data_IF_178850199571
#
_entry.id   IF_178850199571
#
_cell.length_a   1.000
_cell.length_b   1.000
_cell.length_c   1.000
_cell.angle_alpha   90.00
_cell.angle_beta   90.00
_cell.angle_gamma   90.00
#
_symmetry.space_group_name_H-M   'P 1'
#
loop_
_entity.id
_entity.type
_entity.pdbx_description
1 polymer ?
#
# COMPACT_ATOMS: atom_id res chain seq x y z
N UNK A 1 0.75 23.65 10.87
CA UNK A 1 1.27 22.82 11.89
C UNK A 1 1.90 21.82 11.48
N UNK A 2 3.15 21.55 12.91
CA UNK A 2 3.92 19.70 12.27
C UNK A 2 3.32 18.98 13.58
N UNK A 3 3.87 17.54 12.94
CA UNK A 3 3.49 16.11 14.31
C UNK A 3 3.73 16.78 15.85
N UNK A 4 4.17 17.92 16.37
CA UNK A 4 4.94 18.37 17.03
C UNK A 4 4.10 19.35 18.54
N UNK A 5 2.61 19.73 18.15
CA UNK A 5 1.84 20.57 19.09
C UNK A 5 0.44 20.26 19.28
N UNK A 6 -0.19 19.73 18.74
CA UNK A 6 -2.11 19.52 18.65
C UNK A 6 -2.22 18.06 18.36
N UNK A 7 -1.61 17.09 18.50
CA UNK A 7 -1.94 15.75 18.50
C UNK A 7 -3.47 15.52 19.66
N UNK A 8 -4.59 15.25 19.27
CA UNK A 8 -4.94 14.71 20.33
C UNK A 8 -4.94 12.98 20.13
N UNK A 9 -4.44 12.44 20.67
CA UNK A 9 -4.42 10.87 20.34
C UNK A 9 -5.57 10.05 20.56
N UNK A 10 -6.81 10.93 21.40
CA UNK A 10 -7.92 10.05 21.17
C UNK A 10 -8.31 8.97 22.41
N UNK A 11 -8.57 7.85 22.14
CA UNK A 11 -8.08 6.57 23.45
C UNK A 11 -6.73 6.84 24.02
N UNK A 12 -5.60 6.93 22.95
CA UNK A 12 -4.27 6.81 23.19
C UNK A 12 -3.84 7.86 24.07
N UNK A 13 -4.86 8.93 24.85
CA UNK A 13 -4.68 9.92 25.62
C UNK A 13 -2.92 9.56 26.56
N UNK A 14 -2.35 10.48 26.46
CA UNK A 14 -1.20 10.48 27.49
C UNK A 14 0.48 10.07 26.30
N UNK A 15 0.50 10.29 25.28
CA UNK A 15 1.26 9.39 24.15
C UNK A 15 1.27 10.83 23.29
N UNK A 16 3.26 11.71 22.86
CA UNK A 16 3.26 12.12 22.20
C UNK A 16 3.33 11.54 20.27
N UNK A 17 3.06 11.82 19.47
CA UNK A 17 4.05 11.18 18.29
C UNK A 17 5.21 10.70 18.47
N UNK A 18 6.22 11.58 19.50
CA UNK A 18 7.98 11.65 19.43
C UNK A 18 7.82 10.08 20.50
N UNK A 19 7.28 10.27 21.73
CA UNK A 19 6.95 8.79 22.48
C UNK A 19 6.02 7.69 21.87
N UNK A 20 4.96 7.90 21.56
CA UNK A 20 4.33 6.64 20.26
C UNK A 20 6.14 5.83 19.36
N UNK A 21 6.35 6.86 18.70
CA UNK A 21 8.13 6.44 17.88
C UNK A 21 8.81 5.79 18.31
N UNK A 22 9.42 6.66 19.48
CA UNK A 22 10.60 5.79 20.60
C UNK A 22 9.74 4.62 20.90
N UNK A 23 9.05 4.54 21.60
CA UNK A 23 8.00 2.81 21.79
C UNK A 23 8.30 1.99 21.15
N UNK A 24 7.72 2.26 19.57
CA UNK A 24 7.87 1.55 18.77
C UNK A 24 9.43 1.21 18.07
N UNK A 25 10.15 2.28 18.19
CA UNK A 25 11.74 2.21 17.80
C UNK A 25 11.96 1.00 18.89
N UNK A 26 11.86 1.06 20.05
CA UNK A 26 12.01 0.14 21.22
C UNK A 26 11.74 -1.13 21.26
N UNK A 27 10.46 -1.44 20.54
CA UNK A 27 10.16 -2.80 20.50
C UNK A 27 10.34 -3.17 19.05
N UNK A 28 10.83 -2.50 18.63
CA UNK A 28 11.26 -3.20 17.15
C UNK A 28 12.66 -3.81 16.83
N UNK A 29 13.66 -2.81 17.73
CA UNK A 29 14.72 -3.02 18.17
C UNK A 29 14.70 -4.83 18.87
N UNK A 30 14.10 -4.68 19.45
CA UNK A 30 13.92 -5.93 20.32
C UNK A 30 12.62 -7.25 19.83
N UNK A 31 11.93 -7.03 18.76
CA UNK A 31 10.85 -8.03 18.39
C UNK A 31 11.12 -9.18 18.02
N UNK A 32 12.03 -9.37 17.28
CA UNK A 32 13.27 -10.87 16.66
C UNK A 32 13.80 -11.39 17.93
N UNK A 33 14.44 -10.90 18.61
CA UNK A 33 15.06 -11.20 19.80
C UNK A 33 13.99 -11.48 21.07
N UNK A 34 12.68 -11.22 21.25
CA UNK A 34 12.05 -11.50 21.99
C UNK A 34 11.53 -12.86 21.69
N UNK A 35 10.75 -12.89 20.72
CA UNK A 35 10.49 -13.87 19.65
C UNK A 35 11.09 -14.98 19.60
N UNK A 36 12.45 -15.23 18.97
CA UNK A 36 13.47 -16.39 19.72
C UNK A 36 13.43 -16.70 20.87
N UNK A 37 13.44 -15.68 22.28
CA UNK A 37 14.24 -16.15 23.32
C UNK A 37 13.09 -16.82 24.29
N UNK A 38 11.44 -16.45 23.54
CA UNK A 38 10.30 -16.80 24.02
C UNK A 38 9.62 -18.50 23.28
N UNK A 39 10.53 -18.65 22.22
CA UNK A 39 10.75 -19.98 21.45
C UNK A 39 9.04 -19.95 20.44
N UNK A 40 9.18 -18.40 19.88
CA UNK A 40 7.55 -18.14 19.57
C UNK A 40 7.77 -19.15 18.14
N UNK A 41 6.34 -19.71 17.86
CA UNK A 41 6.88 -20.58 16.61
C UNK A 41 6.42 -20.24 15.44
N UNK A 42 6.53 -20.17 14.31
CA UNK A 42 5.72 -20.13 12.74
C UNK A 42 4.19 -20.02 13.05
N UNK A 43 3.91 -20.91 13.99
CA UNK A 43 2.11 -21.13 13.64
C UNK A 43 1.43 -20.31 14.92
N UNK A 44 2.42 -19.22 15.63
CA UNK A 44 1.85 -18.39 16.56
C UNK A 44 1.61 -17.40 15.64
N UNK A 45 1.99 -17.23 14.61
CA UNK A 45 1.80 -16.03 13.61
C UNK A 45 1.16 -16.15 12.60
N UNK A 46 0.20 -17.69 12.59
CA UNK A 46 -0.59 -18.04 11.50
C UNK A 46 -1.89 -17.77 11.80
N UNK A 47 -2.59 -17.33 10.66
CA UNK A 47 -3.88 -17.03 10.86
C UNK A 47 -4.54 -17.78 10.23
N UNK A 48 -5.37 -19.13 10.07
CA UNK A 48 -6.08 -19.63 9.41
C UNK A 48 -6.80 -18.98 7.95
N UNK A 49 -7.99 -17.75 9.06
CA UNK A 49 -8.75 -17.06 8.41
C UNK A 49 -9.13 -15.94 9.10
N UNK A 50 -9.22 -14.76 8.15
CA UNK A 50 -9.39 -13.33 8.93
C UNK A 50 -11.27 -13.03 8.36
N UNK A 51 -11.85 -12.39 9.64
CA UNK A 51 -12.82 -12.03 9.39
C UNK A 51 -13.20 -10.67 9.73
N UNK A 52 -14.01 -9.77 9.06
CA UNK A 52 -14.46 -8.34 9.83
C UNK A 52 -15.64 -8.39 9.71
N UNK A 53 -16.25 -7.79 10.73
CA UNK A 53 -17.14 -7.40 11.29
C UNK A 53 -17.75 -5.99 10.90
N UNK A 54 -17.38 -5.34 10.30
CA UNK A 54 -18.16 -3.84 10.04
C UNK A 54 -18.15 -3.15 9.10
N UNK A 55 -18.38 -2.33 8.43
CA UNK A 55 -18.81 -2.07 6.88
C UNK A 55 -17.99 -1.65 6.01
N UNK A 56 -17.02 -0.65 6.60
CA UNK A 56 -15.93 -0.73 5.82
C UNK A 56 -14.15 -1.16 6.55
N UNK A 57 -13.76 -2.20 6.17
CA UNK A 57 -12.81 -2.81 6.54
C UNK A 57 -11.39 -2.21 5.74
N UNK A 58 -10.56 -2.43 6.74
CA UNK A 58 -9.32 -1.79 6.20
C UNK A 58 -8.11 -2.87 6.45
N UNK A 59 -7.46 -2.96 5.59
CA UNK A 59 -6.08 -3.58 5.42
C UNK A 59 -5.08 -3.07 5.49
N UNK A 60 -3.87 -3.19 6.13
CA UNK A 60 -2.35 -2.30 5.99
C UNK A 60 -1.01 -3.77 6.00
N UNK A 61 -0.73 -3.73 4.99
CA UNK A 61 0.31 -4.98 5.00
C UNK A 61 1.74 -4.12 4.69
N UNK A 62 2.37 -4.12 5.59
CA UNK A 62 3.56 -3.72 5.74
C UNK A 62 5.11 -4.69 5.53
N UNK A 63 5.58 -4.71 4.12
CA UNK A 63 7.01 -5.35 4.62
C UNK A 63 7.70 -4.77 5.80
N UNK A 64 8.36 -5.90 6.46
CA UNK A 64 9.47 -6.10 7.37
C UNK A 64 10.55 -5.94 7.53
N UNK A 65 11.22 -5.93 5.38
CA UNK A 65 12.86 -6.68 5.76
C UNK A 65 13.80 -5.21 5.81
N UNK A 66 14.96 -5.38 6.11
CA UNK A 66 15.84 -4.69 5.85
C UNK A 66 15.97 -3.46 5.32
N UNK A 67 15.65 -3.82 3.99
CA UNK A 67 15.42 -2.68 2.90
C UNK A 67 14.61 -1.27 3.52
N UNK A 68 13.46 -1.74 3.54
CA UNK A 68 12.14 -0.76 4.63
C UNK A 68 12.40 -0.45 6.14
N UNK A 69 13.90 -1.07 6.72
CA UNK A 69 14.40 -0.96 8.21
C UNK A 69 13.89 0.69 8.76
N UNK A 70 13.69 1.69 8.43
CA UNK A 70 14.01 2.79 8.79
C UNK A 70 12.49 3.30 8.36
N UNK A 71 11.92 2.72 7.69
CA UNK A 71 10.16 2.98 7.56
C UNK A 71 9.24 2.46 8.51
N UNK A 72 9.57 1.19 9.15
CA UNK A 72 8.84 -0.16 10.05
C UNK A 72 8.66 0.84 11.04
N UNK A 73 9.08 1.42 12.15
CA UNK A 73 9.20 2.32 13.08
C UNK A 73 7.98 3.85 12.16
N UNK A 74 8.58 4.72 11.64
CA UNK A 74 8.17 5.43 10.97
C UNK A 74 6.06 5.01 10.99
N UNK A 75 6.16 3.88 10.25
CA UNK A 75 4.83 3.52 9.44
C UNK A 75 3.79 2.89 10.72
N UNK A 76 4.71 2.46 11.75
CA UNK A 76 3.90 1.54 13.23
C UNK A 76 3.20 2.89 14.17
N UNK A 77 4.55 3.81 14.42
CA UNK A 77 3.70 4.80 14.75
C UNK A 77 2.94 5.59 14.60
N UNK A 78 2.95 5.86 13.08
CA UNK A 78 1.62 6.64 12.45
C UNK A 78 0.71 5.72 11.82
N UNK A 79 0.67 4.38 13.01
CA UNK A 79 -0.42 3.19 12.33
C UNK A 79 -1.95 4.48 13.63
N UNK A 80 -1.15 4.63 14.97
CA UNK A 80 -2.10 5.03 15.93
C UNK A 80 -2.94 6.60 15.57
N UNK A 81 -1.85 7.42 14.70
CA UNK A 81 -2.72 8.36 13.94
C UNK A 81 -4.19 7.86 13.39
N UNK A 82 -3.48 6.78 12.35
CA UNK A 82 -4.42 6.52 11.41
C UNK A 82 -5.72 6.12 12.05
N UNK A 83 -5.89 5.68 13.29
CA UNK A 83 -6.79 4.36 14.30
C UNK A 83 -7.60 5.46 14.74
N UNK A 84 -7.21 7.36 14.62
CA UNK A 84 -8.06 8.04 14.89
C UNK A 84 -8.26 8.79 14.03
N UNK A 85 -7.61 9.10 12.84
CA UNK A 85 -8.65 10.16 11.82
C UNK A 85 -9.17 8.73 10.76
N UNK A 86 -9.20 7.61 11.01
CA UNK A 86 -9.43 7.10 9.66
C UNK A 86 -10.89 6.70 10.00
N UNK A 87 -11.15 6.96 11.09
CA UNK A 87 -13.24 6.49 11.19
C UNK A 87 -13.64 7.91 10.82
N UNK A 88 -13.07 8.95 10.19
CA UNK A 88 -13.49 10.16 9.36
C UNK A 88 -14.28 9.56 8.13
N UNK A 89 -13.39 8.53 7.73
CA UNK A 89 -13.25 7.99 6.29
C UNK A 89 -14.30 6.70 6.02
N UNK A 90 -13.84 5.91 7.32
CA UNK A 90 -14.39 4.47 7.36
C UNK A 90 -15.40 4.20 7.96
N UNK A 91 -15.66 5.55 9.10
CA UNK A 91 -16.96 4.98 10.08
C UNK A 91 -16.18 4.84 11.62
N UNK A 92 -17.22 4.96 13.04
CA UNK A 92 -16.69 4.80 13.94
C UNK A 92 -16.41 3.31 14.63
N UNK A 93 -17.20 2.41 13.54
CA UNK A 93 -17.13 0.62 13.99
C UNK A 93 -15.75 -0.04 12.68
N UNK A 94 -15.62 1.07 11.84
CA UNK A 94 -14.29 0.29 11.00
C UNK A 94 -12.83 -0.52 11.73
N UNK A 95 -12.75 -1.92 11.36
CA UNK A 95 -11.72 -2.41 11.71
C UNK A 95 -10.31 -2.53 10.94
N UNK A 96 -9.38 -3.14 11.52
CA UNK A 96 -7.92 -2.89 10.87
C UNK A 96 -7.29 -4.21 11.16
N UNK A 97 -7.14 -4.99 10.24
CA UNK A 97 -6.31 -5.98 10.02
C UNK A 97 -4.82 -5.64 9.58
N UNK A 98 -3.62 -6.00 10.77
CA UNK A 98 -2.35 -5.72 10.35
C UNK A 98 -1.89 -7.20 9.68
N UNK A 99 -0.66 -6.96 8.61
CA UNK A 99 -0.18 -8.08 7.82
C UNK A 99 1.48 -7.70 8.04
N UNK A 100 2.78 -8.01 8.96
CA UNK A 100 3.70 -8.01 8.32
C UNK A 100 4.06 -9.09 7.30
N UNK A 101 4.65 -8.42 6.22
CA UNK A 101 5.41 -9.81 4.98
C UNK A 101 6.83 -9.06 5.15
N UNK A 102 7.73 -10.17 4.62
CA UNK A 102 9.09 -10.48 4.35
C UNK A 102 9.65 -11.01 3.22
N UNK A 103 10.19 -11.73 2.99
CA UNK A 103 10.79 -13.05 2.24
C UNK A 103 10.88 -14.36 2.77
N UNK A 104 9.82 -14.89 2.00
CA UNK A 104 9.54 -16.52 2.16
C UNK A 104 10.53 -17.29 1.22
N UNK A 105 11.41 -16.64 0.10
CA UNK A 105 11.96 -17.23 -0.49
C UNK A 105 13.54 -17.22 -0.10
N UNK A 106 13.33 -16.63 0.87
CA UNK A 106 15.15 -16.68 1.70
C UNK A 106 14.62 -17.53 3.22
N UNK A 107 15.61 -17.14 4.38
CA UNK A 107 15.82 -18.01 5.48
C UNK A 107 15.35 -17.17 6.66
N UNK A 108 14.16 -16.38 6.54
CA UNK A 108 13.48 -16.04 6.93
C UNK A 108 12.23 -16.69 7.90
N UNK A 109 12.31 -16.03 8.70
CA UNK A 109 11.36 -17.26 10.45
C UNK A 109 9.65 -17.03 10.12
N UNK A 110 9.57 -15.77 10.24
CA UNK A 110 8.31 -14.94 9.67
C UNK A 110 7.34 -14.51 8.90
N UNK A 111 8.26 -14.50 7.74
CA UNK A 111 7.89 -13.77 6.30
C UNK A 111 6.52 -13.58 6.01
N UNK A 112 5.40 -14.35 6.89
CA UNK A 112 4.15 -13.83 5.89
C UNK A 112 3.45 -14.07 7.61
N UNK A 113 3.05 -12.46 8.44
CA UNK A 113 1.99 -12.90 9.65
C UNK A 113 0.96 -12.01 9.22
N UNK A 114 -0.05 -12.29 9.53
CA UNK A 114 -1.70 -11.63 9.72
C UNK A 114 -2.17 -11.79 11.12
N UNK A 115 -2.78 -10.35 11.14
CA UNK A 115 -3.32 -10.18 12.69
C UNK A 115 -5.03 -10.25 12.23
N UNK A 116 -5.45 -10.73 13.34
CA UNK A 116 -7.29 -10.60 13.15
C UNK A 116 -7.62 -9.31 13.08
N UNK A 117 -8.48 -8.72 12.22
CA UNK A 117 -9.02 -7.34 12.69
C UNK A 117 -9.43 -7.29 14.05
N UNK A 118 -9.17 -5.52 14.14
CA UNK A 118 -9.68 -5.09 15.31
C UNK A 118 -9.68 -3.76 15.70
N UNK A 119 -10.10 -2.96 16.31
CA UNK A 119 -10.58 -1.74 16.55
C UNK A 119 -10.04 -0.91 17.98
N UNK A 120 -10.23 0.06 17.85
CA UNK A 120 -9.92 1.13 18.94
C UNK A 120 -8.61 0.45 19.77
N UNK A 121 -8.16 0.66 21.33
CA UNK A 121 -6.88 -0.27 21.79
C UNK A 121 -6.98 -1.07 21.32
N UNK A 122 -7.30 -2.25 21.13
CA UNK A 122 -6.75 -3.79 20.93
C UNK A 122 -5.72 -3.55 19.32
N UNK A 123 -5.68 -2.92 18.55
CA UNK A 123 -5.02 -2.49 17.71
C UNK A 123 -3.73 -2.05 18.31
N UNK A 124 -3.29 -1.44 19.13
CA UNK A 124 -2.38 -1.79 19.76
C UNK A 124 -1.13 -3.11 19.92
N UNK A 125 -2.40 -3.59 20.82
CA UNK A 125 -2.23 -5.37 20.72
C UNK A 125 -1.80 -6.08 19.52
N UNK A 126 -2.73 -6.20 18.45
CA UNK A 126 -1.94 -6.41 16.72
C UNK A 126 -0.99 -6.25 16.41
N UNK A 127 -0.64 -4.93 16.77
CA UNK A 127 0.83 -4.43 16.13
C UNK A 127 1.62 -4.89 16.86
N UNK A 128 1.47 -5.18 18.46
CA UNK A 128 2.68 -5.87 19.04
C UNK A 128 2.79 -7.27 18.94
N UNK A 129 2.05 -8.40 18.39
CA UNK A 129 2.36 -9.18 18.25
C UNK A 129 2.85 -9.59 17.02
N UNK A 130 3.30 -8.33 16.02
CA UNK A 130 4.40 -8.93 15.04
C UNK A 130 5.04 -8.72 15.42
N UNK A 131 6.13 -10.05 14.28
CA UNK A 131 7.89 -10.22 14.75
C UNK A 131 8.45 -9.35 13.57
N UNK A 132 9.38 -8.59 14.24
CA UNK A 132 10.07 -7.73 13.21
C UNK A 132 11.46 -8.23 12.68
N UNK A 133 11.82 -8.95 11.90
CA UNK A 133 12.95 -9.79 11.82
C UNK A 133 14.01 -8.64 11.17
N UNK A 134 13.41 -7.57 10.26
CA UNK A 134 14.33 -6.49 9.28
C UNK A 134 15.90 -7.61 7.89
N UNK A 135 14.71 -8.86 7.60
CA UNK A 135 15.47 -9.65 7.11
C UNK A 135 15.83 -9.49 5.39
N UNK A 136 15.48 -10.01 4.61
CA UNK A 136 15.49 -9.73 3.07
C UNK A 136 16.26 -11.29 2.32
N UNK A 137 15.99 -11.21 1.07
CA UNK A 137 16.86 -11.87 0.25
C UNK A 137 17.27 -10.72 -0.50
N UNK A 138 18.51 -10.94 -1.34
CA UNK A 138 19.29 -10.21 -2.53
C UNK A 138 18.30 -11.29 -3.91
N UNK A 139 17.13 -11.31 -3.90
CA UNK A 139 16.48 -12.71 -4.60
C UNK A 139 15.68 -11.25 -5.65
N UNK A 140 15.55 -10.14 -5.40
CA UNK A 140 14.59 -9.11 -6.50
C UNK A 140 13.10 -9.54 -6.10
N UNK A 141 12.73 -9.32 -5.22
CA UNK A 141 11.34 -9.26 -4.34
C UNK A 141 11.02 -9.68 -3.18
N UNK A 142 9.87 -9.20 -2.55
CA UNK A 142 9.42 -9.36 -1.51
C UNK A 142 7.97 -10.13 -1.84
N UNK A 143 7.60 -11.11 0.00
CA UNK A 143 6.56 -12.08 -0.20
C UNK A 143 5.04 -11.33 0.02
N UNK A 144 4.75 -10.09 -0.75
CA UNK A 144 3.63 -9.24 -0.98
C UNK A 144 2.22 -10.17 -2.11
N UNK A 145 3.09 -11.02 -3.27
CA UNK A 145 2.01 -12.03 -3.08
C UNK A 145 1.30 -13.16 -2.21
N UNK A 146 2.22 -13.18 -1.56
CA UNK A 146 1.46 -14.05 -0.36
C UNK A 146 0.76 -13.74 0.70
N UNK A 147 0.97 -12.70 1.21
CA UNK A 147 0.00 -11.71 1.30
C UNK A 147 -1.44 -11.15 0.75
N UNK A 148 -1.45 -10.63 -0.80
CA UNK A 148 -2.29 -10.79 -1.41
C UNK A 148 -2.87 -12.23 -1.60
N UNK A 149 -2.35 -13.48 -1.58
CA UNK A 149 -3.21 -14.69 -2.18
C UNK A 149 -3.58 -14.91 -0.94
N UNK A 150 -3.26 -14.62 1.00
CA UNK A 150 -3.79 -14.80 1.92
C UNK A 150 -5.46 -13.64 2.04
N UNK A 151 -5.01 -12.66 1.23
CA UNK A 151 -6.30 -11.55 1.56
C UNK A 151 -7.17 -12.19 0.40
N UNK A 152 -6.90 -12.73 -0.63
CA UNK A 152 -7.90 -12.72 -1.48
C UNK A 152 -8.55 -13.82 -1.40
N UNK A 153 -8.60 -15.21 -0.60
CA UNK A 153 -8.97 -16.40 -0.26
C UNK A 153 -9.03 -16.61 0.98
N UNK A 154 -8.36 -16.34 2.35
CA UNK A 154 -9.03 -16.48 3.69
C UNK A 154 -9.26 -15.08 4.45
N UNK A 155 -10.05 -14.07 3.78
CA UNK A 155 -10.48 -13.21 4.79
C UNK A 155 -11.79 -12.93 3.99
N UNK A 156 -12.70 -12.64 5.08
CA UNK A 156 -13.99 -12.65 5.00
C UNK A 156 -14.58 -10.76 5.48
N UNK A 157 -15.32 -10.71 4.51
CA UNK A 157 -15.87 -9.58 5.01
C UNK A 157 -17.62 -9.13 4.70
N UNK A 158 -18.26 -10.05 5.46
CA UNK A 158 -19.88 -10.17 5.18
C UNK A 158 -20.84 -9.00 5.24
N UNK A 159 -20.15 -8.47 6.03
CA UNK A 159 -21.04 -7.06 6.45
C UNK A 159 -20.51 -5.83 5.62
N UNK A 160 -19.52 -5.83 4.87
CA UNK A 160 -18.98 -4.50 4.01
C UNK A 160 -19.93 -4.43 2.93
N UNK A 161 -20.14 -3.13 2.97
CA UNK A 161 -21.40 -2.28 2.16
C UNK A 161 -20.52 -1.58 0.95
N UNK A 162 -19.34 -1.62 1.24
CA UNK A 162 -17.95 -1.00 0.48
C UNK A 162 -16.86 -2.21 0.55
N UNK A 163 -16.31 -2.08 -1.30
CA UNK A 163 -15.51 -2.77 -1.17
C UNK A 163 -14.05 -2.27 -0.73
N UNK A 164 -13.84 -3.52 0.80
CA UNK A 164 -12.65 -3.22 1.50
C UNK A 164 -11.33 -2.49 1.36
N UNK A 165 -11.02 -1.81 1.87
CA UNK A 165 -9.23 -1.49 0.94
C UNK A 165 -8.16 -1.94 1.99
N UNK A 166 -7.48 -2.61 1.08
CA UNK A 166 -5.95 -2.59 1.60
C UNK A 166 -4.53 -2.02 0.86
N UNK A 167 -4.04 -1.26 1.56
CA UNK A 167 -2.78 -0.56 1.32
C UNK A 167 -1.43 -1.73 1.72
N UNK A 168 -0.81 -1.62 0.57
CA UNK A 168 0.84 -2.34 0.78
C UNK A 168 2.00 -1.24 0.95
N UNK A 169 2.56 -1.71 2.07
CA UNK A 169 3.78 -0.89 2.17
C UNK A 169 4.92 -1.59 1.77
N UNK A 170 6.02 -1.04 0.70
CA UNK A 170 6.90 -1.67 0.29
C UNK A 170 8.02 -0.98 -0.57
N UNK A 171 9.40 -1.15 -0.25
CA UNK A 171 10.25 -0.94 -1.76
C UNK A 171 10.22 -2.10 -2.77
N UNK A 172 9.72 -2.83 -2.79
CA UNK A 172 10.45 -4.19 -3.81
C UNK A 172 8.79 -4.16 -4.21
N UNK A 173 9.27 -4.95 -5.53
CA UNK A 173 7.65 -5.96 -6.58
C UNK A 173 7.57 -7.04 -5.42
N UNK A 174 6.49 -7.83 -6.16
CA UNK A 174 6.02 -9.38 -5.40
C UNK A 174 7.20 -10.30 -5.97
N UNK A 175 7.10 -11.22 -5.68
CA UNK A 175 7.75 -12.73 -6.12
C UNK A 175 6.60 -13.11 -7.89
N UNK A 176 7.14 -13.52 -8.55
CA UNK A 176 6.41 -13.93 -9.69
C UNK A 176 7.53 -14.90 -10.32
N UNK A 177 6.98 -16.43 -10.42
CA UNK A 177 5.30 -17.14 -10.06
C UNK A 177 5.83 -17.40 -8.95
N UNK A 178 3.88 -17.46 -8.24
CA UNK A 178 4.10 -17.71 -6.62
C UNK A 178 4.40 -19.17 -6.38
N UNK A 179 4.92 -19.76 -5.52
CA UNK A 179 5.75 -21.13 -5.06
C UNK A 179 4.39 -21.62 -4.64
N UNK A 180 4.27 -22.99 -4.97
CA UNK A 180 2.80 -23.62 -4.52
C UNK A 180 2.96 -24.32 -3.35
N UNK A 181 4.39 -24.50 -2.84
CA UNK A 181 4.34 -24.68 -1.29
C UNK A 181 4.91 -23.85 -0.16
N UNK A 182 5.82 -22.35 -1.64
CA UNK A 182 5.21 -21.25 -0.10
C UNK A 182 3.51 -20.40 0.09
N UNK A 183 2.68 -20.59 -1.24
CA UNK A 183 1.68 -20.84 -0.74
C UNK A 183 1.06 -21.49 0.08
N UNK A 184 0.94 -22.71 0.13
CA UNK A 184 0.65 -23.89 1.24
C UNK A 184 1.28 -23.33 2.10
N UNK A 185 2.22 -23.53 2.64
CA UNK A 185 2.74 -23.32 3.86
C UNK A 185 2.84 -21.82 5.05
N UNK A 186 2.54 -20.85 3.61
CA UNK A 186 2.54 -19.33 4.64
C UNK A 186 0.71 -19.03 4.36
N UNK A 187 0.09 -19.22 3.92
CA UNK A 187 -1.45 -18.96 3.59
C UNK A 187 -2.34 -20.10 3.84
N UNK A 188 -1.74 -21.72 3.85
CA UNK A 188 -2.64 -22.78 3.74
C UNK A 188 -3.63 -22.52 2.57
N UNK A 189 -3.34 -22.03 1.64
CA UNK A 189 -3.88 -22.40 -0.02
C UNK A 189 -3.04 -22.98 -0.21
N UNK A 190 -3.83 -24.13 -1.22
CA UNK A 190 -3.24 -25.14 -2.04
C UNK A 190 -3.62 -24.68 -3.29
N UNK A 191 -2.62 -24.76 -4.05
CA UNK A 191 -2.46 -23.92 -5.60
C UNK A 191 -2.74 -25.29 -6.29
N UNK A 192 -3.37 -25.47 -7.18
CA UNK A 192 -3.70 -26.52 -8.46
C UNK A 192 -2.57 -26.45 -9.49
N UNK A 193 -2.25 -25.21 -9.74
CA UNK A 193 -1.01 -25.02 -10.62
C UNK A 193 -0.38 -23.57 -10.43
N UNK A 194 0.89 -23.59 -10.84
CA UNK A 194 1.97 -22.05 -10.87
C UNK A 194 0.53 -20.49 -10.82
N UNK A 195 0.33 -19.81 -9.98
CA UNK A 195 -0.35 -18.14 -10.72
C UNK A 195 1.02 -17.53 -10.42
N UNK A 196 0.72 -16.68 -11.42
CA UNK A 196 1.31 -15.24 -11.41
C UNK A 196 0.92 -14.12 -10.21
N UNK A 197 2.03 -13.43 -9.77
CA UNK A 197 1.32 -11.85 -9.44
C UNK A 197 0.44 -11.36 -9.59
N UNK A 198 0.28 -11.34 -10.77
CA UNK A 198 -0.65 -10.66 -11.59
C UNK A 198 -1.98 -11.46 -11.46
N UNK A 199 -2.22 -12.76 -11.60
CA UNK A 199 -3.11 -13.02 -11.47
C UNK A 199 -4.10 -13.28 -10.00
N UNK A 200 -2.94 -13.85 -9.03
CA UNK A 200 -3.50 -13.27 -7.79
C UNK A 200 -3.77 -11.69 -7.30
N UNK A 201 -3.06 -10.76 -7.45
CA UNK A 201 -3.61 -9.18 -7.62
C UNK A 201 -4.76 -9.15 -8.03
N UNK A 202 -5.26 -9.60 -9.73
CA UNK A 202 -6.61 -9.62 -10.46
C UNK A 202 -7.51 -10.16 -9.22
N UNK A 203 -7.23 -11.79 -8.66
CA UNK A 203 -8.49 -12.24 -7.48
C UNK A 203 -8.40 -11.11 -6.26
N UNK A 204 -7.72 -10.45 -5.84
CA UNK A 204 -7.43 -9.56 -4.60
C UNK A 204 -8.68 -8.35 -5.58
N UNK A 205 -8.26 -7.63 -6.65
CA UNK A 205 -8.76 -6.41 -6.96
C UNK A 205 -10.36 -7.29 -7.21
N UNK A 206 -10.73 -7.92 -7.35
CA UNK A 206 -12.24 -8.43 -7.31
C UNK A 206 -13.41 -8.04 -5.86
N UNK A 207 -12.64 -8.10 -4.85
CA UNK A 207 -12.82 -8.15 -3.36
C UNK A 207 -12.33 -6.95 -2.61
N UNK A 208 -11.67 -6.48 -2.73
CA UNK A 208 -10.97 -5.39 -2.40
C UNK A 208 -10.31 -3.87 -3.35
N UNK A 209 -10.53 -2.80 -3.02
CA UNK A 209 -9.64 -2.08 -3.48
C UNK A 209 -8.49 -1.98 -2.71
N UNK A 210 -7.34 -1.73 -3.94
CA UNK A 210 -5.99 -2.64 -3.67
C UNK A 210 -5.21 -1.57 -4.15
N UNK A 211 -3.95 -0.81 -2.91
CA UNK A 211 -3.41 0.19 -3.21
C UNK A 211 -2.08 -0.21 -2.82
N UNK A 212 -0.80 0.09 -3.26
CA UNK A 212 0.45 0.46 -2.66
C UNK A 212 1.25 1.36 -2.55
N UNK A 213 1.95 1.53 -1.18
CA UNK A 213 2.42 3.11 -1.09
C UNK A 213 4.30 2.63 -1.17
N UNK A 214 4.65 3.19 -2.15
CA UNK A 214 6.11 2.28 -2.45
C UNK A 214 7.38 3.78 -2.04
N UNK A 215 7.73 3.19 -0.88
CA UNK A 215 9.32 3.68 -0.79
C UNK A 215 10.36 3.66 -1.99
N UNK A 216 10.94 4.50 -2.14
CA UNK A 216 11.86 4.25 -3.70
C UNK A 216 13.04 3.52 -3.05
N UNK A 217 13.59 2.80 -3.79
CA UNK A 217 14.39 1.50 -3.54
C UNK A 217 15.78 2.28 -3.50
N UNK A 218 16.01 3.28 -4.32
CA UNK A 218 17.20 4.16 -4.41
C UNK A 218 16.90 5.61 -3.97
N UNK A 219 16.39 5.84 -2.57
CA UNK A 219 16.28 7.09 -1.94
C UNK A 219 17.27 8.25 -2.82
N UNK A 220 16.60 9.40 -3.07
CA UNK A 220 17.20 10.90 -3.59
C UNK A 220 17.63 9.97 -4.95
N UNK A 221 17.17 9.21 -5.51
CA UNK A 221 17.69 9.08 -7.20
C UNK A 221 16.56 9.62 -8.18
N UNK A 222 17.10 10.04 -9.44
CA UNK A 222 16.50 10.58 -10.40
C UNK A 222 15.06 9.85 -10.50
N UNK A 223 14.23 10.40 -10.88
CA UNK A 223 12.85 10.07 -11.36
C UNK A 223 12.35 8.86 -12.44
N UNK A 224 13.59 8.96 -13.09
CA UNK A 224 14.09 7.90 -14.14
C UNK A 224 15.17 6.89 -13.99
N UNK A 225 15.19 7.00 -12.58
CA UNK A 225 16.30 5.45 -12.00
C UNK A 225 15.88 4.17 -12.56
N UNK A 226 16.55 3.05 -12.79
CA UNK A 226 16.47 1.91 -13.61
C UNK A 226 15.49 1.34 -13.09
N UNK A 227 16.04 1.29 -11.73
CA UNK A 227 15.81 0.47 -10.47
C UNK A 227 14.22 1.03 -9.73
N UNK A 228 14.43 2.23 -9.84
CA UNK A 228 12.98 2.41 -9.30
C UNK A 228 11.86 2.72 -10.14
N UNK A 229 12.04 2.51 -11.43
CA UNK A 229 11.15 2.33 -12.38
C UNK A 229 10.72 1.33 -12.56
N UNK A 230 11.44 0.36 -12.70
CA UNK A 230 11.37 -1.18 -12.89
C UNK A 230 10.16 -1.34 -11.94
N UNK A 231 10.51 -1.00 -10.27
CA UNK A 231 9.52 -1.72 -9.38
C UNK A 231 8.05 -1.11 -9.56
N UNK A 232 7.82 0.38 -9.78
CA UNK A 232 6.68 1.14 -10.41
C UNK A 232 6.18 0.58 -11.28
N UNK A 233 6.92 0.52 -12.50
CA UNK A 233 6.33 -0.11 -13.87
C UNK A 233 5.37 -1.54 -13.23
N UNK A 234 5.87 -2.45 -12.75
CA UNK A 234 5.31 -3.67 -12.03
C UNK A 234 3.82 -3.10 -11.62
N UNK A 235 3.87 -2.72 -10.33
CA UNK A 235 3.22 -2.47 -9.68
C UNK A 235 1.79 -1.37 -10.41
N UNK A 236 2.43 -0.72 -10.91
CA UNK A 236 1.60 -0.33 -12.22
C UNK A 236 0.63 -1.44 -12.82
N UNK A 237 1.40 -2.47 -13.59
CA UNK A 237 0.84 -3.26 -14.59
C UNK A 237 -0.04 -4.14 -13.86
N UNK A 238 0.23 -4.27 -12.12
CA UNK A 238 -0.74 -5.24 -11.14
C UNK A 238 -1.84 -4.07 -10.58
N UNK A 239 -1.93 -2.87 -10.58
CA UNK A 239 -2.80 -2.28 -9.68
C UNK A 239 -3.32 -1.43 -10.63
N UNK A 240 -2.75 -0.48 -11.69
CA UNK A 240 -2.60 0.67 -12.28
C UNK A 240 -2.52 2.15 -11.79
N UNK A 241 -1.76 2.65 -12.69
CA UNK A 241 -1.24 3.90 -12.18
C UNK A 241 -2.14 4.72 -11.47
N UNK A 242 -2.96 4.81 -10.99
CA UNK A 242 -3.62 5.68 -9.73
C UNK A 242 -3.47 4.95 -8.86
N UNK A 243 -3.05 3.69 -8.34
CA UNK A 243 -3.20 2.83 -7.14
C UNK A 243 -2.05 2.92 -6.84
N UNK A 244 -0.59 2.92 -7.33
CA UNK A 244 0.63 3.08 -7.02
C UNK A 244 0.71 4.66 -6.39
N UNK A 245 1.05 4.47 -5.31
CA UNK A 245 1.44 6.22 -4.25
C UNK A 245 2.84 6.12 -4.09
N UNK A 246 3.99 6.81 -4.76
CA UNK A 246 5.22 6.83 -4.70
C UNK A 246 5.44 7.81 -3.44
N UNK A 247 5.94 7.61 -2.38
CA UNK A 247 6.19 8.64 -0.85
C UNK A 247 8.32 8.15 -1.05
N UNK A 248 8.40 9.62 -0.83
CA UNK A 248 9.88 9.44 -0.66
C UNK A 248 10.87 9.15 0.68
N UNK A 249 9.78 9.55 1.85
CA UNK A 249 10.53 9.64 3.12
C UNK A 249 8.83 8.83 4.05
N UNK A 250 9.41 8.10 4.78
CA UNK A 250 8.43 7.42 5.61
C UNK A 250 7.36 8.57 6.48
N UNK A 251 7.87 9.80 6.54
CA UNK A 251 7.26 10.56 7.40
C UNK A 251 5.41 10.82 6.95
N UNK A 252 5.25 10.59 5.97
CA UNK A 252 4.01 10.89 5.79
C UNK A 252 2.68 9.76 5.40
N UNK A 253 3.29 8.19 5.84
CA UNK A 253 2.69 7.59 4.99
C UNK A 253 1.38 7.31 5.93
N UNK A 254 0.88 7.92 7.21
CA UNK A 254 -0.02 8.17 7.76
C UNK A 254 -1.06 9.35 6.70
N UNK A 255 -0.27 10.42 6.29
CA UNK A 255 -1.43 11.07 5.32
C UNK A 255 -1.77 10.69 3.98
N UNK A 256 -1.06 9.96 3.09
CA UNK A 256 -0.99 9.15 2.29
C UNK A 256 -1.89 7.99 2.20
N UNK A 257 -2.01 7.66 3.37
CA UNK A 257 -3.08 6.06 4.17
C UNK A 257 -4.58 7.18 4.04
N UNK A 258 -4.45 8.02 4.92
CA UNK A 258 -5.55 8.72 4.83
C UNK A 258 -5.99 9.33 3.71
N UNK A 259 -5.14 9.65 2.46
CA UNK A 259 -5.43 10.10 1.39
C UNK A 259 -6.01 9.36 0.59
N UNK A 260 -5.65 7.85 0.80
CA UNK A 260 -6.19 7.08 -0.10
C UNK A 260 -7.56 7.01 0.69
N UNK A 261 -8.30 6.74 1.97
CA UNK A 261 -9.16 6.42 2.16
C UNK A 261 -10.11 7.40 1.89
N UNK A 262 -9.86 8.43 1.85
CA UNK A 262 -10.58 9.93 1.16
C UNK A 262 -10.86 9.18 -0.10
N UNK A 263 -10.19 9.04 -1.07
CA UNK A 263 -10.57 8.74 -2.37
C UNK A 263 -11.25 7.72 -2.55
N UNK A 264 -10.84 6.58 -1.88
CA UNK A 264 -11.76 5.56 -1.72
C UNK A 264 -13.14 5.14 -1.60
N UNK A 265 -13.48 7.10 -0.34
CA UNK A 265 -14.49 6.45 0.11
C UNK A 265 -15.25 8.02 -0.61
N UNK A 266 -14.90 8.97 -1.24
CA UNK A 266 -15.28 10.09 -1.55
C UNK A 266 -15.16 11.30 -0.65
N UNK A 267 -14.23 11.01 0.09
CA UNK A 267 -14.27 12.34 1.02
C UNK A 267 -13.14 12.93 0.78
N UNK A 268 -12.64 13.76 -0.65
CA UNK A 268 -11.42 14.27 -0.71
C UNK A 268 -11.32 15.72 0.23
N UNK A 269 -12.69 16.35 0.10
CA UNK A 269 -13.00 17.77 0.54
C UNK A 269 -12.35 17.53 1.52
N UNK A 270 -13.00 16.86 2.73
CA UNK A 270 -12.84 16.77 4.02
C UNK A 270 -10.96 16.32 4.68
N UNK A 271 -10.24 15.49 3.45
CA UNK A 271 -9.06 15.24 3.89
C UNK A 271 -8.04 16.53 3.53
N UNK A 272 -8.64 17.21 2.06
CA UNK A 272 -7.83 18.84 2.20
C UNK A 272 -8.09 19.65 3.22
N UNK A 273 -9.70 19.93 3.84
CA UNK A 273 -9.25 20.62 4.69
C UNK A 273 -8.27 20.14 6.19
N UNK A 274 -8.63 19.28 6.52
CA UNK A 274 -7.81 18.38 7.34
C UNK A 274 -5.68 18.24 7.00
N UNK A 275 -5.68 18.26 5.97
CA UNK A 275 -4.68 18.53 5.48
C UNK A 275 -3.95 20.11 5.56
N UNK A 276 -4.80 20.97 5.34
CA UNK A 276 -4.45 22.32 5.47
C UNK A 276 -4.38 22.82 6.55
N UNK A 277 -5.42 22.26 7.62
CA UNK A 277 -4.67 22.68 9.18
C UNK A 277 -3.76 22.09 9.59
N UNK A 278 -3.61 20.64 9.53
CA UNK A 278 -2.53 19.74 9.97
C UNK A 278 -1.19 20.17 9.82
N UNK A 279 -0.57 20.44 8.52
CA UNK A 279 0.49 20.55 7.88
C UNK A 279 0.67 22.06 7.21
N UNK A 280 2.29 21.82 6.63
CA UNK A 280 2.93 23.02 5.96
C UNK A 280 2.71 22.92 4.85
N UNK A 281 3.15 23.74 4.20
CA UNK A 281 2.63 23.96 2.13
C UNK A 281 3.77 22.93 2.06
N UNK A 282 4.98 22.73 2.29
CA UNK A 282 5.70 21.77 1.68
C UNK A 282 5.63 20.33 2.06
N UNK A 283 5.22 20.24 2.99
CA UNK A 283 4.20 18.70 3.55
C UNK A 283 3.65 18.60 2.73
N UNK A 284 2.35 19.39 2.65
CA UNK A 284 0.86 18.93 1.48
C UNK A 284 2.03 18.92 0.46
N UNK A 285 2.39 20.13 -0.14
CA UNK A 285 3.34 19.13 -1.71
C UNK A 285 3.56 17.58 -1.37
N UNK A 286 4.44 17.34 -1.07
CA UNK A 286 5.03 15.75 -0.61
C UNK A 286 3.41 15.16 -1.22
N UNK A 287 2.75 14.73 0.01
CA UNK A 287 1.24 14.21 0.33
C UNK A 287 0.83 14.42 -1.50
N UNK A 288 0.37 15.79 -1.45
CA UNK A 288 -0.56 15.50 -2.78
C UNK A 288 0.18 15.29 -3.73
N UNK A 289 1.60 15.16 -4.24
CA UNK A 289 2.42 14.75 -5.83
C UNK A 289 2.47 12.89 -5.15
N UNK A 290 2.68 12.16 -3.94
CA UNK A 290 2.45 11.27 -3.49
C UNK A 290 0.44 10.28 -4.10
N UNK A 291 0.18 11.33 -3.99
CA UNK A 291 -1.86 10.89 -4.15
C UNK A 291 -2.44 11.65 -5.58
N UNK A 292 -0.97 11.96 -6.22
CA UNK A 292 -0.98 12.26 -7.91
C UNK A 292 -2.23 13.52 -8.24
N UNK A 293 -2.35 14.29 -7.25
CA UNK A 293 -3.05 15.51 -6.97
C UNK A 293 -2.15 16.57 -7.78
N UNK A 294 -2.63 18.12 -7.93
CA UNK A 294 -2.14 18.78 -7.90
C UNK A 294 -1.08 19.51 -6.75
N UNK A 295 -0.67 20.78 -6.88
CA UNK A 295 0.66 21.18 -5.67
C UNK A 295 -1.24 21.84 -4.41
N UNK A 296 -2.18 22.04 -5.23
CA UNK A 296 -2.92 22.88 -4.67
C UNK A 296 -4.03 21.56 -3.59
N UNK A 297 -4.22 20.25 -4.03
CA UNK A 297 -4.64 18.95 -3.84
C UNK A 297 -5.65 19.09 -4.88
N UNK A 298 -6.04 19.35 -5.45
CA UNK A 298 -6.68 18.87 -6.51
C UNK A 298 -6.67 18.36 -7.72
N UNK A 299 -7.49 17.40 -8.39
CA UNK A 299 -6.79 16.29 -8.99
C UNK A 299 -6.71 17.21 -10.24
N UNK A 300 -6.03 16.62 -11.12
CA UNK A 300 -5.34 16.79 -12.21
C UNK A 300 -5.99 16.56 -13.62
N UNK A 301 -6.17 17.88 -14.91
CA UNK A 301 -7.11 17.70 -15.28
C UNK A 301 -7.13 16.81 -16.65
N UNK A 302 -6.81 15.83 -16.26
CA UNK A 302 -6.95 14.63 -17.54
C UNK A 302 -8.21 13.65 -16.89
N UNK A 303 -8.80 13.75 -15.51
CA UNK A 303 -9.93 13.20 -15.64
C UNK A 303 -11.56 13.31 -16.46
N UNK A 304 -11.40 14.43 -17.11
CA UNK A 304 -12.88 14.99 -17.97
C UNK A 304 -13.34 14.15 -19.09
N UNK A 305 -12.42 12.99 -19.75
CA UNK A 305 -12.54 12.64 -21.00
C UNK A 305 -12.94 10.91 -21.26
N UNK A 306 -13.35 10.46 -20.14
CA UNK A 306 -13.92 9.26 -20.12
C UNK A 306 -15.83 9.30 -20.53
N UNK A 307 -15.96 10.46 -20.44
CA UNK A 307 -17.52 10.79 -20.37
C UNK A 307 -18.05 11.31 -21.71
N UNK A 308 -17.88 10.69 -22.81
CA UNK A 308 -18.61 11.20 -24.28
C UNK A 308 -17.85 10.72 -25.24
N UNK A 309 -17.57 9.53 -26.09
CA UNK A 309 -18.54 9.23 -27.79
C UNK A 309 -18.18 7.79 -27.97
N UNK A 310 -20.32 7.51 -27.53
CA UNK A 310 -20.79 6.74 -28.62
C UNK A 310 -21.09 7.52 -29.91
N UNK A 311 -20.17 7.41 -31.37
CA UNK A 311 -20.52 8.32 -32.13
C UNK A 311 -20.12 8.15 -33.43
N UNK A 312 -20.23 6.86 -34.02
CA UNK A 312 -19.94 6.73 -35.07
C UNK A 312 -18.72 6.67 -36.51
N UNK A 313 -18.15 5.96 -36.68
CA UNK A 313 -17.45 5.68 -37.98
C UNK A 313 -17.62 6.91 -39.01
N UNK A 314 -16.27 7.45 -39.64
CA UNK A 314 -15.96 7.75 -40.70
C UNK A 314 -14.96 8.05 -41.18
N UNK A 315 -14.48 6.72 -42.02
CA UNK A 315 -12.81 6.56 -42.17
C UNK A 315 -12.80 8.00 -43.45
N UNK A 316 -11.65 8.25 -43.77
CA UNK A 316 -10.65 9.26 -44.48
C UNK A 316 -9.95 8.92 -44.73
N UNK A 317 -9.81 8.11 -45.97
CA UNK A 317 -8.50 7.57 -46.29
C UNK A 317 -7.77 9.09 -47.09
N UNK A 318 -6.28 8.95 -46.21
CA UNK A 318 -5.37 9.99 -47.10
C UNK A 318 -4.94 9.57 -48.46
N UNK A 319 -5.01 10.22 -49.63
CA UNK A 319 -4.54 10.51 -51.04
C UNK A 319 -3.16 11.15 -50.54
N UNK A 320 -1.84 10.20 -51.18
CA UNK A 320 -0.45 11.11 -51.45
C UNK A 320 -0.51 11.85 -52.46
N UNK A 321 0.01 12.73 -52.23
CA UNK A 321 0.43 14.32 -53.62
C UNK A 321 1.30 13.41 -54.41
N UNK A 322 0.83 13.94 -55.93
CA UNK A 322 1.00 13.91 -57.13
C UNK A 322 2.25 14.68 -57.09
N UNK A 323 3.42 14.05 -57.90
CA UNK A 323 5.08 14.88 -58.44
C UNK A 323 4.34 15.86 -59.44
N UNK A 324 5.41 16.76 -59.56
CA UNK A 324 4.77 17.47 -60.93
C UNK A 324 6.42 17.31 -61.84
N UNK A 325 5.82 16.67 -63.13
CA UNK A 325 6.41 17.09 -64.03
C UNK A 325 6.84 18.49 -64.24
N UNK A 326 8.42 18.57 -64.60
CA UNK A 326 8.98 19.94 -65.49
C UNK A 326 8.94 19.72 -66.97
N UNK A 327 8.38 20.64 -67.56
CA UNK A 327 8.30 20.34 -69.51
C UNK A 327 9.76 20.77 -69.71
N UNK A 328 10.44 20.31 -70.84
CA UNK A 328 11.31 19.90 -71.40
C UNK A 328 11.82 20.77 -72.39
N UNK A 329 13.02 21.11 -73.27
CA UNK A 329 13.39 21.70 -73.88
C UNK A 329 14.17 20.47 -75.42
N UNK A 330 13.78 20.91 -75.76
CA UNK A 330 13.68 20.36 -77.50
C UNK A 330 15.47 20.29 -78.14
N UNK A 331 16.31 19.66 -78.28
CA UNK A 331 17.03 19.08 -79.49
C UNK A 331 17.57 18.16 -79.90
#
# INVERSE_FOLDING_TARGET
MSEGSDYDPGPWKGETFADARKDYDAFIGRSYANAVNTGKKVEDVKVPTVEASCESPLIIAADETGSVGDWIAPIFAKLGFIVNEAPTYLGKDMQISFCAFGDAYCNERYPLQVRPFADGLALKDRLKELVIEQGGGGNGGESSELAALYYARNCKTPKAIRKPIIVFITDEQPHSPVDPKLAERWTGVKLEGSLTAKQVFEELKKKFEVYVVLKPYSPGAPDDNPGNRGIYDIWVDLLGFKNVKILPEADRVGDVILGILAEATDKNDEFRDDMEKRQTKVQQKTVYKSLGLNEDGTPKDNEKDEGKKTGGSKSVLRVPPKKKDKPGKLY
#
